data_IF_492281892158
#
_entry.id   IF_492281892158
#
_cell.length_a   1.000
_cell.length_b   1.000
_cell.length_c   1.000
_cell.angle_alpha   90.00
_cell.angle_beta   90.00
_cell.angle_gamma   90.00
#
_symmetry.space_group_name_H-M   'P 1'
#
loop_
_entity.id
_entity.type
_entity.pdbx_description
1 polymer ?
#
# COMPACT_ATOMS: atom_id res chain seq x y z
N UNK A 1 5.15 19.57 8.71
CA UNK A 1 6.05 18.42 8.72
C UNK A 1 7.03 19.45 7.56
N UNK A 2 8.41 19.27 7.63
CA UNK A 2 9.54 19.31 6.73
C UNK A 2 9.40 18.05 5.37
N UNK A 3 9.78 18.59 4.56
CA UNK A 3 9.94 17.06 3.07
C UNK A 3 10.80 16.01 3.86
N UNK A 4 12.06 16.60 4.51
CA UNK A 4 13.37 15.40 5.16
C UNK A 4 12.45 14.90 5.83
N UNK A 5 11.98 14.99 6.74
CA UNK A 5 10.67 14.55 8.12
C UNK A 5 9.57 13.77 7.79
N UNK A 6 9.20 13.94 6.22
CA UNK A 6 8.13 12.66 5.56
C UNK A 6 9.22 12.04 4.75
N UNK A 7 10.31 12.29 4.63
CA UNK A 7 11.15 11.11 3.70
C UNK A 7 11.09 9.73 4.86
N UNK A 8 11.92 10.61 6.26
CA UNK A 8 12.29 10.06 6.90
C UNK A 8 11.14 8.89 7.44
N UNK A 9 10.00 9.25 7.90
CA UNK A 9 8.38 8.73 8.11
C UNK A 9 8.26 7.57 7.15
N UNK A 10 8.49 7.89 5.80
CA UNK A 10 8.02 6.85 4.45
C UNK A 10 8.98 5.94 4.73
N UNK A 11 10.35 5.96 4.86
CA UNK A 11 11.26 4.83 5.84
C UNK A 11 10.89 3.94 6.52
N UNK A 12 10.55 4.80 7.67
CA UNK A 12 10.08 3.77 8.74
C UNK A 12 8.77 3.25 8.54
N UNK A 13 7.99 3.68 7.72
CA UNK A 13 6.68 2.83 7.45
C UNK A 13 7.17 1.92 6.23
N UNK A 14 8.30 1.67 5.56
CA UNK A 14 8.81 0.70 4.72
C UNK A 14 9.29 -0.43 5.84
N UNK A 15 9.84 -0.28 6.92
CA UNK A 15 10.64 -0.81 8.09
C UNK A 15 9.03 -1.54 8.36
N UNK A 16 8.42 -0.62 9.15
CA UNK A 16 7.09 -1.48 9.14
C UNK A 16 6.31 -2.35 8.89
N UNK A 17 6.71 -2.28 7.26
CA UNK A 17 5.85 -2.95 6.29
C UNK A 17 6.57 -4.10 6.77
N UNK A 18 7.88 -4.13 5.96
CA UNK A 18 8.87 -5.52 6.42
C UNK A 18 8.92 -6.45 7.55
N UNK A 19 8.65 -5.24 8.94
CA UNK A 19 8.51 -5.99 10.00
C UNK A 19 7.11 -7.20 10.23
N UNK A 20 6.20 -6.59 9.61
CA UNK A 20 4.90 -6.98 9.50
C UNK A 20 4.65 -8.07 8.83
N UNK A 21 5.21 -8.16 7.65
CA UNK A 21 5.20 -9.64 6.91
C UNK A 21 6.34 -10.33 7.58
N UNK A 22 7.19 -9.91 8.07
CA UNK A 22 8.24 -10.71 8.91
C UNK A 22 7.08 -11.48 9.76
N UNK A 23 7.01 -11.15 10.82
CA UNK A 23 6.43 -11.30 12.40
C UNK A 23 5.03 -11.48 12.68
N UNK A 24 3.75 -11.68 11.44
CA UNK A 24 2.73 -11.88 12.05
C UNK A 24 2.39 -13.38 11.86
N UNK A 25 2.97 -13.93 11.97
CA UNK A 25 2.72 -15.66 11.27
C UNK A 25 2.99 -15.70 12.61
N UNK A 26 2.31 -16.47 13.49
CA UNK A 26 2.61 -16.80 15.11
C UNK A 26 3.11 -18.38 14.58
N UNK A 27 3.01 -18.92 13.88
CA UNK A 27 3.39 -20.48 13.46
C UNK A 27 4.88 -20.39 12.89
N UNK A 28 5.00 -19.56 12.02
CA UNK A 28 6.46 -19.23 11.79
C UNK A 28 7.07 -18.62 12.22
N UNK A 29 6.37 -17.48 13.44
CA UNK A 29 7.69 -16.94 14.73
C UNK A 29 8.04 -18.41 15.62
N UNK A 30 6.92 -19.34 15.66
CA UNK A 30 7.45 -20.02 16.82
C UNK A 30 8.27 -20.82 16.60
N UNK A 31 8.06 -21.28 15.00
CA UNK A 31 9.17 -22.42 14.59
C UNK A 31 10.61 -22.28 14.31
N UNK A 32 11.25 -20.87 13.61
CA UNK A 32 11.58 -20.21 12.55
C UNK A 32 12.93 -19.17 13.42
N UNK A 33 12.09 -18.87 14.60
CA UNK A 33 12.94 -18.14 15.30
C UNK A 33 13.14 -18.36 17.20
N UNK A 34 13.78 -17.53 17.68
CA UNK A 34 13.82 -17.62 18.96
C UNK A 34 13.56 -16.29 20.18
N UNK A 35 12.08 -16.10 19.96
CA UNK A 35 11.39 -14.87 20.55
C UNK A 35 11.72 -14.82 22.21
N UNK A 36 12.56 -13.95 22.66
CA UNK A 36 12.85 -13.70 23.77
C UNK A 36 12.12 -13.54 24.70
N UNK A 37 10.56 -12.96 24.50
CA UNK A 37 9.96 -12.57 25.04
C UNK A 37 8.49 -12.85 24.59
N UNK A 38 7.61 -13.34 25.54
CA UNK A 38 6.45 -14.18 25.72
C UNK A 38 5.34 -13.03 26.53
N UNK A 39 4.12 -13.07 25.98
CA UNK A 39 3.25 -12.75 26.66
C UNK A 39 2.27 -13.59 26.48
N UNK A 40 1.83 -14.59 27.77
CA UNK A 40 1.22 -15.85 27.81
C UNK A 40 1.98 -16.54 26.61
N UNK A 41 0.75 -17.27 26.03
CA UNK A 41 1.46 -18.64 24.55
C UNK A 41 1.93 -17.26 23.43
N UNK A 42 1.90 -16.39 23.51
CA UNK A 42 2.37 -15.24 22.34
C UNK A 42 3.42 -14.87 22.17
N UNK A 43 4.33 -14.97 21.00
CA UNK A 43 5.58 -13.99 21.45
C UNK A 43 5.54 -12.66 21.55
N UNK A 44 5.92 -11.95 22.31
CA UNK A 44 6.14 -10.59 21.93
C UNK A 44 5.33 -10.15 20.77
N UNK A 45 7.14 -10.14 19.87
CA UNK A 45 7.38 -9.36 18.59
C UNK A 45 6.08 -9.67 17.77
N UNK A 46 5.43 -10.66 17.69
CA UNK A 46 3.60 -10.93 16.86
C UNK A 46 3.02 -10.09 18.22
N UNK A 47 2.97 -10.08 18.88
CA UNK A 47 2.20 -8.93 19.50
C UNK A 47 2.37 -7.34 18.60
N UNK A 48 3.45 -7.28 18.67
CA UNK A 48 3.97 -5.70 18.53
C UNK A 48 3.72 -5.45 16.40
N UNK A 49 3.67 -5.80 15.75
CA UNK A 49 3.31 -6.44 14.41
C UNK A 49 1.47 -5.65 14.34
N UNK A 50 0.66 -5.68 15.44
CA UNK A 50 -0.29 -4.75 15.24
C UNK A 50 -0.11 -3.32 15.84
N UNK A 51 1.20 -2.89 16.02
CA UNK A 51 1.15 -1.63 15.99
C UNK A 51 2.18 -0.83 15.36
N UNK A 52 2.47 -2.29 13.94
CA UNK A 52 3.04 -2.21 12.73
C UNK A 52 2.14 -1.72 11.45
N UNK A 53 0.79 -1.68 11.50
CA UNK A 53 -0.11 -1.31 10.04
C UNK A 53 0.82 -0.39 9.29
N UNK A 54 1.74 -1.01 7.97
CA UNK A 54 1.88 0.06 7.17
C UNK A 54 0.78 0.88 6.26
N UNK A 55 -0.08 0.37 5.75
CA UNK A 55 -0.79 1.11 5.10
C UNK A 55 -1.60 2.63 5.85
N UNK A 56 -1.80 2.17 7.09
CA UNK A 56 -2.72 3.75 7.75
C UNK A 56 -1.21 4.52 7.86
N UNK A 57 -0.10 4.61 7.58
CA UNK A 57 1.27 5.28 8.09
C UNK A 57 1.15 6.13 6.31
N UNK A 58 1.18 5.20 5.79
CA UNK A 58 1.18 5.70 4.53
C UNK A 58 0.02 6.65 3.67
N UNK A 59 -1.27 6.22 4.00
CA UNK A 59 -2.21 7.35 4.05
C UNK A 59 -1.76 8.38 4.87
N UNK A 60 -1.96 8.35 5.94
CA UNK A 60 -1.88 9.52 6.92
C UNK A 60 -0.74 10.11 6.51
N UNK A 61 0.79 10.03 5.81
CA UNK A 61 1.85 11.18 5.01
C UNK A 61 1.09 11.35 3.65
N UNK A 62 0.38 10.93 3.31
CA UNK A 62 0.16 10.94 1.83
C UNK A 62 -1.13 12.39 2.10
N UNK A 63 -2.24 12.33 3.15
CA UNK A 63 -3.05 12.44 3.61
C UNK A 63 -2.65 14.23 4.00
N UNK A 64 -1.55 13.79 5.08
CA UNK A 64 -1.47 15.26 5.07
C UNK A 64 -0.29 16.26 4.49
N UNK A 65 0.10 15.58 3.08
CA UNK A 65 1.03 16.08 2.25
C UNK A 65 0.22 17.03 1.12
N UNK A 66 -1.27 16.01 1.19
CA UNK A 66 -2.46 16.63 0.40
C UNK A 66 -2.89 17.56 0.75
N UNK A 67 -3.08 18.18 2.19
CA UNK A 67 -3.69 18.90 3.09
C UNK A 67 -2.55 20.37 3.00
N UNK A 68 -1.92 19.90 3.08
CA UNK A 68 -0.25 21.15 2.82
C UNK A 68 -0.69 21.89 1.70
N UNK A 69 -0.60 20.90 0.37
CA UNK A 69 -0.59 21.83 -0.68
C UNK A 69 -2.20 22.00 -0.98
N UNK A 70 -3.13 21.69 -0.88
CA UNK A 70 -4.49 22.35 -0.59
C UNK A 70 -4.24 23.71 0.07
N UNK A 71 -4.01 23.79 1.35
CA UNK A 71 -3.71 24.86 2.57
C UNK A 71 -2.87 26.49 1.24
N UNK A 72 -2.03 25.95 0.13
CA UNK A 72 -1.28 26.30 -0.53
C UNK A 72 -1.94 27.03 -1.59
N UNK A 73 -3.42 26.12 -1.83
CA UNK A 73 -3.95 27.01 -2.96
C UNK A 73 -3.47 25.90 -4.61
N UNK A 74 -2.75 25.13 -4.11
CA UNK A 74 -1.65 23.84 -5.19
C UNK A 74 -2.28 22.76 -5.95
N UNK A 75 -3.86 22.28 -5.20
CA UNK A 75 -4.29 21.34 -5.46
C UNK A 75 -5.29 21.53 -5.90
N UNK A 76 -5.10 20.90 -7.46
CA UNK A 76 -6.03 20.25 -8.98
C UNK A 76 -7.04 19.24 -8.77
N UNK A 77 -7.77 19.13 -9.12
CA UNK A 77 -7.87 17.65 -10.29
C UNK A 77 -7.42 16.60 -10.94
N UNK A 78 -6.58 18.32 -12.04
CA UNK A 78 -5.63 18.06 -12.76
C UNK A 78 -4.53 17.33 -12.20
N UNK A 79 -3.56 17.76 -11.09
CA UNK A 79 -3.16 17.52 -10.50
C UNK A 79 -2.75 16.28 -9.66
N UNK A 80 -4.04 15.84 -9.18
CA UNK A 80 -3.87 14.53 -8.31
C UNK A 80 -4.04 13.35 -9.56
N UNK A 81 -5.00 13.20 -10.80
CA UNK A 81 -5.06 12.33 -11.70
C UNK A 81 -3.44 12.36 -12.41
N UNK A 82 -2.78 13.71 -12.52
CA UNK A 82 -1.82 13.26 -12.98
C UNK A 82 -0.64 12.25 -11.88
N UNK A 83 -0.95 12.61 -10.74
CA UNK A 83 -0.27 11.83 -9.41
C UNK A 83 -0.57 10.26 -9.16
N UNK A 84 -2.05 10.04 -9.58
CA UNK A 84 -2.54 8.91 -9.37
C UNK A 84 -2.21 8.04 -10.72
N UNK A 85 -2.31 8.74 -12.27
CA UNK A 85 -1.92 8.17 -13.38
C UNK A 85 -0.11 7.36 -13.47
N UNK A 86 0.61 8.68 -12.77
CA UNK A 86 2.23 8.48 -12.33
C UNK A 86 2.27 6.37 -11.65
N UNK A 87 1.53 6.63 -10.32
CA UNK A 87 1.68 5.66 -9.61
C UNK A 87 0.74 4.31 -10.44
N UNK A 88 0.08 4.51 -10.85
CA UNK A 88 -0.38 3.62 -11.48
C UNK A 88 -0.08 2.67 -13.18
N UNK A 89 1.10 4.20 -13.70
CA UNK A 89 2.33 3.28 -14.56
C UNK A 89 3.19 2.86 -13.90
N UNK A 90 3.69 3.20 -13.07
CA UNK A 90 4.52 2.10 -12.32
C UNK A 90 4.10 0.63 -11.80
N UNK A 91 2.43 0.63 -11.25
CA UNK A 91 1.87 -0.60 -11.40
C UNK A 91 1.87 -1.75 -12.15
N UNK A 92 1.86 -1.33 -13.22
CA UNK A 92 0.91 -1.47 -14.76
C UNK A 92 2.95 -2.00 -15.00
N UNK A 93 4.30 -1.50 -14.68
CA UNK A 93 5.44 -1.79 -14.98
C UNK A 93 5.48 -3.27 -14.73
N UNK A 94 5.51 -3.15 -13.31
CA UNK A 94 5.33 -4.22 -12.19
C UNK A 94 4.47 -5.47 -12.87
N UNK A 95 2.84 -5.10 -12.64
CA UNK A 95 2.01 -6.20 -13.05
C UNK A 95 2.84 -7.07 -14.98
N UNK A 96 3.01 -5.85 -15.39
CA UNK A 96 3.41 -6.45 -16.80
C UNK A 96 4.93 -7.57 -16.91
N UNK A 97 5.57 -7.41 -15.63
CA UNK A 97 6.93 -7.99 -15.76
C UNK A 97 6.48 -9.58 -14.42
N UNK A 98 5.60 -9.06 -13.55
CA UNK A 98 4.91 -10.56 -13.01
C UNK A 98 3.92 -11.52 -13.56
N UNK A 99 3.16 -10.63 -14.70
CA UNK A 99 2.23 -11.49 -15.93
C UNK A 99 3.28 -11.84 -16.54
N UNK A 100 3.62 -11.58 -17.32
CA UNK A 100 4.68 -12.05 -18.39
C UNK A 100 5.59 -13.34 -17.98
N UNK A 101 6.02 -13.25 -16.78
CA UNK A 101 6.43 -14.66 -16.03
C UNK A 101 5.97 -15.62 -15.38
N UNK A 102 4.63 -14.75 -15.03
CA UNK A 102 3.42 -15.99 -14.94
C UNK A 102 2.92 -16.58 -15.77
N UNK A 103 3.01 -16.03 -17.35
CA UNK A 103 2.05 -16.97 -18.27
C UNK A 103 3.64 -17.69 -18.99
N UNK A 104 4.63 -17.73 -18.72
CA UNK A 104 5.75 -18.69 -18.69
C UNK A 104 5.62 -19.73 -18.14
N UNK A 105 6.13 -19.74 -16.45
CA UNK A 105 5.85 -20.51 -15.17
C UNK A 105 4.65 -21.51 -15.10
N UNK A 106 3.66 -20.62 -15.32
CA UNK A 106 1.84 -21.31 -14.99
C UNK A 106 1.41 -21.05 -16.01
N UNK A 107 1.13 -20.90 -17.25
CA UNK A 107 0.69 -21.06 -18.46
C UNK A 107 -0.94 -20.97 -18.17
N UNK A 108 -1.46 -22.40 -17.45
CA UNK A 108 -2.51 -22.35 -17.18
C UNK A 108 -3.88 -21.28 -15.69
N UNK A 109 -2.36 -20.58 -15.18
CA UNK A 109 -3.03 -19.58 -14.35
C UNK A 109 -2.95 -18.07 -15.05
N UNK A 110 -2.24 -17.76 -15.69
CA UNK A 110 -1.63 -16.76 -15.90
C UNK A 110 -2.00 -16.22 -18.17
N UNK A 111 -2.72 -15.45 -18.21
CA UNK A 111 -3.24 -14.48 -17.48
C UNK A 111 -4.96 -14.40 -17.45
N UNK A 112 -4.92 -15.72 -17.21
CA UNK A 112 -6.73 -16.24 -16.78
C UNK A 112 -7.52 -15.32 -17.63
N UNK A 113 -9.06 -15.34 -17.76
CA UNK A 113 -10.04 -14.37 -18.10
C UNK A 113 -10.00 -13.24 -18.28
N UNK A 114 -10.43 -12.69 -19.03
CA UNK A 114 -10.14 -10.98 -19.38
C UNK A 114 -11.12 -10.25 -18.33
N UNK A 115 -12.16 -10.81 -17.49
CA UNK A 115 -12.28 -10.24 -15.73
C UNK A 115 -10.97 -10.54 -15.34
N UNK A 116 -10.34 -11.28 -14.88
CA UNK A 116 -9.27 -11.40 -13.81
C UNK A 116 -8.22 -10.35 -14.59
N UNK A 117 -7.95 -9.95 -16.13
CA UNK A 117 -6.84 -8.98 -16.43
C UNK A 117 -7.41 -7.45 -16.56
N UNK A 118 -8.74 -7.16 -16.46
CA UNK A 118 -9.44 -5.88 -16.15
C UNK A 118 -9.28 -5.51 -14.81
N UNK A 119 -9.46 -6.58 -14.06
CA UNK A 119 -9.60 -6.54 -12.56
C UNK A 119 -8.30 -6.27 -11.48
N UNK A 120 -7.26 -6.95 -12.53
CA UNK A 120 -5.78 -6.51 -12.19
C UNK A 120 -5.32 -5.30 -12.37
N UNK A 121 -5.74 -5.00 -13.59
CA UNK A 121 -5.59 -3.65 -14.64
C UNK A 121 -5.84 -2.53 -14.02
N UNK A 122 -7.27 -2.29 -13.29
CA UNK A 122 -7.64 -1.42 -12.34
C UNK A 122 -7.40 -1.41 -10.94
N UNK A 123 -6.59 -2.46 -10.85
CA UNK A 123 -6.27 -2.91 -9.04
C UNK A 123 -8.05 -3.16 -8.52
N UNK A 124 -8.78 -3.35 -8.78
CA UNK A 124 -10.11 -3.78 -8.44
C UNK A 124 -9.87 -4.96 -7.58
N UNK A 125 -9.19 -5.96 -8.30
CA UNK A 125 -9.31 -7.88 -7.89
C UNK A 125 -7.80 -7.85 -8.39
N UNK A 126 -6.96 -7.52 -7.03
CA UNK A 126 -5.59 -7.77 -6.99
C UNK A 126 -5.01 -9.46 -7.00
N UNK A 127 -5.96 -10.19 -7.89
CA UNK A 127 -5.43 -11.55 -7.97
C UNK A 127 -4.49 -11.92 -8.37
N UNK A 128 -3.38 -11.11 -9.51
CA UNK A 128 -2.17 -11.85 -9.90
C UNK A 128 -1.08 -11.19 -8.43
N UNK A 129 -1.20 -9.91 -8.06
CA UNK A 129 -0.54 -9.42 -6.44
C UNK A 129 -1.72 -9.38 -5.06
N UNK A 130 -1.66 -9.99 -4.50
CA UNK A 130 -2.74 -9.83 -3.58
C UNK A 130 -2.17 -8.95 -2.98
N UNK A 131 -0.94 -8.57 -2.65
CA UNK A 131 -0.30 -7.06 -2.21
C UNK A 131 -0.77 -5.78 -2.90
N UNK A 132 -0.93 -5.84 -4.02
CA UNK A 132 -1.46 -4.41 -4.25
C UNK A 132 -3.09 -4.18 -3.95
N UNK A 133 -3.34 -5.17 -3.05
CA UNK A 133 -4.97 -4.72 -2.61
C UNK A 133 -5.64 -3.00 -2.78
N UNK A 134 -4.51 -2.65 -1.84
CA UNK A 134 -4.72 -0.92 -1.40
C UNK A 134 -4.85 0.09 -2.76
N UNK A 135 -4.15 -0.33 -3.67
CA UNK A 135 -4.12 0.47 -4.20
C UNK A 135 -5.52 1.44 -4.79
N UNK A 136 -6.51 0.60 -5.31
CA UNK A 136 -7.97 0.64 -5.58
C UNK A 136 -8.45 1.95 -4.72
N UNK A 137 -8.49 1.09 -3.06
CA UNK A 137 -9.29 2.45 -2.13
C UNK A 137 -8.49 3.94 -2.51
N UNK A 138 -7.33 3.65 -2.30
CA UNK A 138 -6.33 4.43 -2.49
C UNK A 138 -6.35 5.50 -3.74
N UNK A 139 -7.14 4.99 -4.65
CA UNK A 139 -7.29 5.87 -5.70
C UNK A 139 -8.48 6.86 -5.82
N UNK A 140 -9.15 5.84 -5.20
CA UNK A 140 -10.94 6.47 -4.43
C UNK A 140 -11.04 7.70 -4.06
N UNK A 141 -10.09 7.41 -2.41
CA UNK A 141 -9.91 7.99 -2.11
C UNK A 141 -9.02 9.23 -2.26
N UNK A 142 -7.83 9.47 -2.77
CA UNK A 142 -7.12 10.74 -3.97
C UNK A 142 -8.24 11.44 -4.51
N UNK A 143 -9.02 10.60 -5.13
CA UNK A 143 -9.95 11.66 -6.43
C UNK A 143 -10.88 12.60 -5.66
N UNK A 144 -10.99 11.72 -4.40
CA UNK A 144 -12.28 11.87 -3.31
C UNK A 144 -11.79 13.34 -2.64
N UNK A 145 -10.31 13.57 -2.68
CA UNK A 145 -9.69 14.23 -1.53
C UNK A 145 -10.49 15.54 -1.37
N UNK A 146 -10.02 16.30 -2.68
CA UNK A 146 -10.63 17.54 -2.50
C UNK A 146 -12.31 18.12 -1.89
N UNK A 147 -13.10 17.04 -2.72
CA UNK A 147 -14.38 17.00 -2.19
C UNK A 147 -14.43 17.00 -0.10
N UNK A 148 -13.59 15.73 0.18
CA UNK A 148 -13.65 15.82 1.69
C UNK A 148 -13.27 17.14 2.52
N UNK A 149 -11.62 17.74 1.76
CA UNK A 149 -11.36 19.35 2.34
C UNK A 149 -12.26 20.02 2.43
N UNK A 150 -12.95 20.22 0.96
CA UNK A 150 -14.51 21.35 0.96
C UNK A 150 -15.32 21.33 2.20
N UNK A 151 -15.66 20.24 2.21
CA UNK A 151 -16.86 19.72 3.42
C UNK A 151 -16.37 19.76 4.84
N UNK A 152 -15.19 19.98 5.08
CA UNK A 152 -14.12 19.83 6.43
C UNK A 152 -14.03 21.10 6.88
N UNK A 153 -14.70 22.16 5.61
CA UNK A 153 -13.99 23.35 5.87
C UNK A 153 -12.77 23.85 5.98
N UNK A 154 -11.52 22.98 5.78
CA UNK A 154 -9.92 22.91 5.98
C UNK A 154 -9.50 23.65 4.30
#
# INVERSE_FOLDING_TARGET
MSKDTSFMLKGIAILMMVFLHLFNRVDVVITQTTPLLYIGSIPFVNILTRACPPVPFFLILSGYGLDYMYAQGRVSFKNQLHRLLKLYITYWLVLFIFVSIGSILRPNVYPGDLYKVIGNITSYNSSYNAVSWFLFPYMLLSLTSIIIFRILGV
#
